data_IF_055922606175
#
_entry.id   IF_055922606175
#
_cell.length_a   1.000
_cell.length_b   1.000
_cell.length_c   1.000
_cell.angle_alpha   90.00
_cell.angle_beta   90.00
_cell.angle_gamma   90.00
#
_symmetry.space_group_name_H-M   'P 1'
#
loop_
_entity.id
_entity.type
_entity.pdbx_description
1 polymer ?
#
# COMPACT_ATOMS: atom_id res chain seq x y z
N UNK A 1 -1.07 24.75 -12.92
CA UNK A 1 -0.88 24.49 -12.07
C UNK A 1 -1.82 24.89 -10.90
N UNK A 2 -2.68 24.53 -10.94
CA UNK A 2 -3.66 23.53 -10.35
C UNK A 2 -3.19 22.05 -9.41
N UNK A 3 -2.85 21.34 -10.96
CA UNK A 3 -2.00 20.05 -10.42
C UNK A 3 -1.03 20.26 -9.02
N UNK A 4 0.01 21.03 -9.68
CA UNK A 4 1.28 21.12 -8.90
C UNK A 4 0.66 21.58 -7.60
N UNK A 5 0.01 22.69 -7.16
CA UNK A 5 -0.73 22.81 -5.77
C UNK A 5 -1.43 21.59 -4.88
N UNK A 6 -1.92 20.91 -6.01
CA UNK A 6 -2.96 19.74 -4.86
C UNK A 6 -1.46 18.41 -5.17
N UNK A 7 -0.69 18.21 -5.52
CA UNK A 7 0.58 17.78 -5.51
C UNK A 7 1.20 17.61 -4.09
N UNK A 8 1.35 19.40 -3.99
CA UNK A 8 2.18 19.91 -2.67
C UNK A 8 1.62 19.70 -1.93
N UNK A 9 -0.21 19.77 -1.70
CA UNK A 9 -0.78 19.60 -0.59
C UNK A 9 -1.06 18.02 -0.02
N UNK A 10 -0.74 17.17 -1.09
CA UNK A 10 -0.77 15.52 -1.21
C UNK A 10 0.83 15.34 -0.19
N UNK A 11 1.46 16.16 -0.88
CA UNK A 11 2.94 16.00 -0.15
C UNK A 11 2.97 16.33 1.37
N UNK A 12 2.65 17.11 1.28
CA UNK A 12 2.50 17.91 3.23
C UNK A 12 2.05 17.02 3.80
N UNK A 13 0.61 16.56 3.78
CA UNK A 13 -0.13 15.77 4.08
C UNK A 13 0.84 14.55 3.96
N UNK A 14 1.13 13.80 3.36
CA UNK A 14 1.88 12.45 3.58
C UNK A 14 3.49 12.30 4.45
N UNK A 15 4.10 14.11 4.47
CA UNK A 15 4.89 14.29 5.31
C UNK A 15 4.25 13.98 6.90
N UNK A 16 3.24 14.86 7.23
CA UNK A 16 2.43 14.91 8.32
C UNK A 16 1.92 13.87 9.06
N UNK A 17 2.21 12.29 8.30
CA UNK A 17 1.71 10.97 8.49
C UNK A 17 2.83 10.31 9.15
N UNK A 18 3.86 10.47 8.71
CA UNK A 18 4.84 9.99 8.98
C UNK A 18 5.30 10.92 10.37
N UNK A 19 5.69 12.08 10.63
CA UNK A 19 5.82 12.57 12.07
C UNK A 19 4.88 11.93 12.56
N UNK A 20 4.15 11.44 12.59
CA UNK A 20 2.90 10.48 13.24
C UNK A 20 3.89 9.18 14.03
N UNK A 21 4.37 8.20 12.76
CA UNK A 21 4.89 6.90 13.09
C UNK A 21 6.39 7.39 12.34
N UNK A 22 7.34 7.72 12.86
CA UNK A 22 8.65 7.93 11.88
C UNK A 22 9.08 6.30 12.25
N UNK A 23 9.42 5.83 10.88
CA UNK A 23 9.88 4.92 10.79
C UNK A 23 8.75 3.45 10.13
N UNK A 24 7.62 4.05 9.70
CA UNK A 24 7.10 3.31 8.50
C UNK A 24 7.77 3.30 7.62
N UNK A 25 8.23 2.64 6.59
CA UNK A 25 8.66 2.20 5.49
C UNK A 25 7.12 2.85 4.51
N UNK A 26 5.98 2.60 4.94
CA UNK A 26 4.91 2.44 3.85
C UNK A 26 4.48 3.61 2.92
N UNK A 27 5.46 4.57 2.73
CA UNK A 27 5.51 5.80 2.61
C UNK A 27 6.38 6.38 1.49
N UNK A 28 7.57 5.43 1.36
CA UNK A 28 8.98 6.03 0.63
C UNK A 28 8.69 5.73 -1.05
N UNK A 29 9.54 7.11 -1.54
CA UNK A 29 9.22 7.54 -2.48
C UNK A 29 9.57 6.18 -3.93
N UNK A 30 10.52 5.13 -2.89
CA UNK A 30 10.56 3.90 -3.11
C UNK A 30 9.20 3.01 -3.50
N UNK A 31 8.11 3.29 -2.78
CA UNK A 31 6.92 2.33 -2.39
C UNK A 31 6.16 2.85 -3.75
N UNK A 32 5.91 4.05 -3.80
CA UNK A 32 5.06 4.89 -4.98
C UNK A 32 6.06 4.73 -6.02
N UNK A 33 7.20 4.64 -6.23
CA UNK A 33 7.62 3.88 -7.42
C UNK A 33 7.17 2.83 -8.19
N UNK A 34 7.48 1.30 -6.91
CA UNK A 34 7.04 0.20 -6.94
C UNK A 34 5.80 -0.02 -7.72
N UNK A 35 4.72 0.71 -6.97
CA UNK A 35 3.36 0.56 -7.34
C UNK A 35 3.02 1.25 -8.55
N UNK A 36 3.79 2.06 -9.56
CA UNK A 36 3.84 2.37 -10.41
C UNK A 36 4.11 1.73 -11.79
N UNK A 37 5.39 1.43 -11.13
CA UNK A 37 5.95 0.26 -12.14
C UNK A 37 5.39 -1.28 -12.41
N UNK A 38 4.28 -0.92 -11.55
CA UNK A 38 3.68 -2.50 -11.51
C UNK A 38 2.46 -2.25 -13.00
N UNK A 39 2.11 -1.15 -12.39
CA UNK A 39 0.71 -0.63 -13.14
C UNK A 39 0.80 -0.20 -14.46
N UNK A 40 2.12 0.18 -14.44
CA UNK A 40 2.68 0.40 -16.27
C UNK A 40 3.26 -1.23 -16.84
N UNK A 41 3.55 -1.81 -15.86
CA UNK A 41 4.09 -3.76 -16.58
C UNK A 41 2.64 -4.16 -17.17
N UNK A 42 1.44 -4.04 -16.46
CA UNK A 42 0.40 -4.31 -16.80
C UNK A 42 -0.37 -3.40 -17.81
N UNK A 43 0.04 -1.90 -18.05
CA UNK A 43 -0.20 -1.26 -19.24
C UNK A 43 -1.65 -0.68 -19.06
N UNK A 44 -2.19 -0.56 -18.06
CA UNK A 44 -2.99 0.18 -17.48
C UNK A 44 -3.18 2.08 -18.03
N UNK A 45 -4.31 2.42 -18.05
CA UNK A 45 -4.32 3.69 -18.66
C UNK A 45 -3.82 5.07 -17.91
N UNK A 46 -3.89 6.05 -17.96
CA UNK A 46 -2.63 7.01 -17.38
C UNK A 46 -3.77 7.75 -16.84
N UNK A 47 -5.01 7.50 -16.71
CA UNK A 47 -6.18 7.76 -15.85
C UNK A 47 -6.13 7.05 -14.84
N UNK A 48 -6.01 5.56 -14.88
CA UNK A 48 -6.12 4.63 -13.79
C UNK A 48 -4.64 4.61 -12.84
N UNK A 49 -3.17 5.10 -13.44
CA UNK A 49 -2.28 4.81 -13.46
C UNK A 49 -2.05 6.22 -12.26
N UNK A 50 -2.55 7.62 -12.78
CA UNK A 50 -3.10 8.72 -11.96
C UNK A 50 -3.68 8.37 -10.66
N UNK A 51 -4.45 7.85 -10.54
CA UNK A 51 -5.74 7.26 -9.52
C UNK A 51 -5.07 6.66 -8.60
N UNK A 52 -3.87 5.73 -9.39
CA UNK A 52 -3.49 4.75 -7.83
C UNK A 52 -1.69 6.05 -7.83
N UNK A 53 -1.39 6.18 -7.98
CA UNK A 53 -0.40 6.90 -7.90
C UNK A 53 -1.57 8.18 -6.57
N UNK A 54 -2.07 8.75 -6.66
CA UNK A 54 -2.65 9.55 -5.48
C UNK A 54 -2.77 8.03 -4.34
N UNK A 55 -3.25 7.32 -4.37
CA UNK A 55 -3.64 5.96 -3.26
C UNK A 55 -2.27 5.35 -2.85
N UNK A 56 -1.12 5.65 -3.57
CA UNK A 56 0.37 5.01 -3.25
C UNK A 56 0.48 6.45 -2.18
N UNK A 57 0.45 7.36 -2.69
CA UNK A 57 0.80 8.29 -1.57
C UNK A 57 0.23 8.66 -0.35
N UNK A 58 -1.41 8.20 -0.07
CA UNK A 58 -2.01 8.57 0.82
C UNK A 58 -2.92 6.83 1.48
N UNK A 59 -1.93 5.92 1.35
CA UNK A 59 -2.92 4.24 2.04
C UNK A 59 -3.21 4.69 3.34
N UNK A 60 -2.78 5.08 4.27
CA UNK A 60 -3.10 5.07 5.54
C UNK A 60 -3.11 6.72 6.60
N UNK A 61 -3.77 7.22 5.68
CA UNK A 61 -3.99 8.66 6.17
C UNK A 61 -5.08 8.51 7.54
N UNK A 62 -5.91 7.73 7.95
CA UNK A 62 -6.84 7.61 8.62
C UNK A 62 -6.13 6.80 10.00
N UNK A 63 -4.30 7.14 10.16
CA UNK A 63 -3.59 6.72 11.48
C UNK A 63 -3.62 7.71 12.25
N UNK A 64 -3.90 8.97 11.74
CA UNK A 64 -4.15 9.91 12.61
C UNK A 64 -5.50 9.58 13.74
N UNK A 65 -6.53 8.94 13.39
CA UNK A 65 -7.16 8.53 14.04
C UNK A 65 -7.03 7.39 15.54
N UNK A 66 -5.67 6.56 15.26
CA UNK A 66 -5.22 6.11 15.88
C UNK A 66 -4.84 6.29 17.28
N UNK A 67 -4.94 5.44 18.31
CA UNK A 67 -3.62 6.07 19.55
C UNK A 67 -2.30 5.49 19.59
N UNK A 68 -1.33 6.98 19.69
CA UNK A 68 -0.19 6.46 19.74
C UNK A 68 0.34 4.92 20.58
N UNK A 69 -0.42 4.71 21.51
CA UNK A 69 -0.09 3.10 22.73
C UNK A 69 -0.33 2.71 21.68
N UNK A 70 -1.18 2.53 20.76
CA UNK A 70 -1.71 1.03 20.23
C UNK A 70 -0.46 0.86 18.97
N UNK A 71 -0.17 2.01 18.48
CA UNK A 71 1.13 2.20 17.16
C UNK A 71 1.68 1.77 17.25
N UNK A 72 2.67 2.07 18.68
CA UNK A 72 3.99 2.45 19.22
C UNK A 72 3.86 1.00 20.64
N UNK A 73 2.89 0.02 21.15
CA UNK A 73 3.03 -0.87 21.44
C UNK A 73 4.44 -1.93 21.40
N UNK A 74 5.22 -2.31 21.94
CA UNK A 74 5.65 -3.60 21.70
C UNK A 74 5.61 -4.79 21.88
N UNK A 75 5.31 -5.92 20.83
CA UNK A 75 4.82 -7.09 20.76
C UNK A 75 2.98 -7.33 20.23
N UNK A 76 2.57 -8.48 20.26
CA UNK A 76 1.25 -8.62 19.64
C UNK A 76 -0.01 -7.94 20.54
N UNK A 77 -0.89 -7.35 19.27
CA UNK A 77 -1.71 -6.66 19.42
C UNK A 77 -3.09 -7.49 19.85
N UNK A 78 -3.98 -6.95 20.99
CA UNK A 78 -5.09 -7.91 20.94
C UNK A 78 -5.77 -7.86 19.88
N UNK A 79 -7.47 -8.57 20.36
CA UNK A 79 -8.31 -8.86 19.38
C UNK A 79 -9.35 -7.20 18.76
N UNK A 80 -8.97 -6.77 19.94
CA UNK A 80 -9.62 -5.20 20.38
C UNK A 80 -8.95 -4.44 19.94
N UNK A 81 -7.78 -4.33 20.05
CA UNK A 81 -6.74 -3.28 19.44
C UNK A 81 -6.50 -3.11 17.94
N UNK A 82 -6.26 -4.75 17.26
CA UNK A 82 -6.37 -5.02 15.81
C UNK A 82 -7.75 -4.72 15.71
N UNK A 83 -8.68 -4.72 15.86
CA UNK A 83 -10.32 -4.12 15.60
C UNK A 83 -9.80 -2.52 15.09
N UNK A 84 -9.17 -2.02 16.14
CA UNK A 84 -8.91 -0.19 16.02
C UNK A 84 -8.06 0.22 15.05
N UNK A 85 -6.98 -0.87 14.82
CA UNK A 85 -6.02 -0.41 13.40
C UNK A 85 -7.05 -0.91 12.61
N UNK A 86 -8.09 -1.39 12.14
CA UNK A 86 -8.31 -1.73 11.04
C UNK A 86 -9.76 -0.63 10.62
N UNK A 87 -9.93 0.06 11.33
CA UNK A 87 -10.68 1.29 11.45
C UNK A 87 -10.01 2.35 10.59
N UNK A 88 -8.69 2.52 10.85
CA UNK A 88 -8.03 3.72 9.91
C UNK A 88 -8.25 4.03 8.94
N UNK A 89 -8.86 2.60 7.99
CA UNK A 89 -8.93 2.47 6.57
C UNK A 89 -9.93 3.60 6.31
N UNK A 90 -11.13 3.52 7.08
CA UNK A 90 -12.39 4.00 6.65
C UNK A 90 -12.42 5.34 7.11
N UNK A 91 -11.01 5.79 8.25
CA UNK A 91 -10.99 7.62 8.76
C UNK A 91 -10.35 8.12 7.67
N UNK A 92 -8.93 6.76 6.81
CA UNK A 92 -8.29 8.16 5.98
C UNK A 92 -9.57 8.24 4.53
N UNK A 93 -10.78 7.33 4.53
CA UNK A 93 -11.61 8.00 3.39
C UNK A 93 -12.40 9.06 3.62
N UNK A 94 -12.62 9.49 5.22
CA UNK A 94 -13.25 10.72 5.91
C UNK A 94 -12.29 12.19 5.84
N UNK A 95 -10.89 11.77 5.65
CA UNK A 95 -9.99 12.60 5.22
C UNK A 95 -9.50 13.20 3.85
N UNK A 96 -10.22 12.28 3.02
CA UNK A 96 -9.81 12.73 1.38
C UNK A 96 -10.90 12.62 0.69
N UNK A 97 -12.10 12.74 1.35
CA UNK A 97 -13.50 12.58 0.57
C UNK A 97 -13.68 13.81 -0.07
N UNK A 98 -13.32 15.04 0.91
CA UNK A 98 -13.24 16.95 0.86
C UNK A 98 -12.80 17.37 0.02
N UNK A 99 -11.68 16.02 -0.90
CA UNK A 99 -10.44 16.11 -2.01
C UNK A 99 -10.89 15.93 -3.60
N UNK A 100 -11.88 16.68 -4.45
CA UNK A 100 -12.34 15.97 -5.57
C UNK A 100 -11.18 15.47 -6.09
N UNK A 101 -10.28 15.85 -6.48
CA UNK A 101 -8.91 15.03 -7.15
C UNK A 101 -8.51 13.65 -6.67
N UNK A 102 -9.09 13.55 -5.70
CA UNK A 102 -8.59 12.29 -4.67
C UNK A 102 -9.81 11.06 -4.81
N UNK A 103 -10.83 11.74 -5.72
CA UNK A 103 -12.07 10.68 -5.61
C UNK A 103 -11.90 9.63 -6.47
N UNK A 104 -11.06 9.68 -7.41
CA UNK A 104 -10.79 8.08 -8.18
C UNK A 104 -9.55 7.22 -7.14
N UNK A 105 -9.46 7.93 -6.04
CA UNK A 105 -8.21 6.86 -5.58
C UNK A 105 -8.93 6.49 -4.06
N UNK A 106 -10.20 6.59 -4.08
CA UNK A 106 -10.97 5.96 -2.68
C UNK A 106 -11.69 4.91 -2.94
N UNK A 107 -11.76 4.25 -4.12
CA UNK A 107 -11.81 3.26 -4.00
C UNK A 107 -10.25 1.96 -3.91
N UNK A 108 -9.47 2.14 -4.42
CA UNK A 108 -7.97 1.91 -4.16
C UNK A 108 -7.74 1.92 -2.75
N UNK A 109 -7.78 3.31 -2.45
CA UNK A 109 -7.27 3.41 -0.61
C UNK A 109 -8.25 2.23 0.41
N UNK A 110 -9.99 2.17 -0.29
CA UNK A 110 -10.77 1.50 0.42
C UNK A 110 -10.49 0.24 0.66
N UNK A 111 -10.47 -0.69 -0.98
CA UNK A 111 -10.21 -1.67 -0.68
C UNK A 111 -8.53 -2.56 -0.44
N UNK A 112 -7.88 -1.57 -0.75
CA UNK A 112 -6.45 -2.33 -1.00
C UNK A 112 -5.94 -3.67 0.12
N UNK A 113 -6.59 -3.91 1.33
CA UNK A 113 -6.61 -5.20 2.33
C UNK A 113 -7.33 -6.03 1.59
N UNK A 114 -8.12 -6.23 0.59
CA UNK A 114 -8.59 -7.09 -0.07
C UNK A 114 -8.15 -8.34 -0.80
N UNK A 115 -8.48 -9.59 -0.60
CA UNK A 115 -7.84 -10.54 -0.65
C UNK A 115 -8.63 -11.51 -1.95
N UNK A 116 -7.91 -11.45 -2.18
CA UNK A 116 -8.19 -11.79 -4.46
C UNK A 116 -9.24 -13.21 -3.81
N UNK A 117 -9.46 -13.74 -2.97
CA UNK A 117 -9.67 -15.35 -2.18
C UNK A 117 -11.48 -14.91 -1.91
N UNK A 118 -11.86 -13.54 -1.59
CA UNK A 118 -12.79 -12.80 -1.14
C UNK A 118 -12.60 -12.72 0.96
N UNK A 119 -11.56 -13.03 1.15
CA UNK A 119 -11.14 -13.39 2.77
C UNK A 119 -10.81 -11.84 3.19
N UNK A 120 -10.81 -10.70 2.75
CA UNK A 120 -10.22 -9.64 2.97
C UNK A 120 -11.00 -8.60 3.49
N UNK A 121 -10.84 -7.55 3.55
CA UNK A 121 -11.68 -6.51 4.44
C UNK A 121 -11.72 -5.33 3.66
N UNK A 122 -12.70 -4.16 3.57
CA UNK A 122 -13.49 -4.25 4.16
C UNK A 122 -14.70 -4.87 4.16
N UNK A 123 -14.94 -5.17 2.42
CA UNK A 123 -16.45 -5.72 1.92
C UNK A 123 -16.22 -6.93 1.90
N UNK A 124 -14.94 -8.01 1.65
CA UNK A 124 -15.18 -9.18 1.27
C UNK A 124 -15.21 -9.17 0.02
N UNK A 125 -14.59 -8.14 -0.95
CA UNK A 125 -14.53 -8.17 -2.44
C UNK A 125 -13.92 -9.42 -2.87
N UNK A 126 -13.76 -10.22 -4.07
CA UNK A 126 -13.15 -11.15 -4.91
C UNK A 126 -12.82 -11.19 -6.13
N UNK A 127 -11.59 -11.23 -6.46
CA UNK A 127 -11.07 -12.05 -7.62
C UNK A 127 -10.84 -10.02 -8.04
N UNK A 128 -12.02 -10.42 -9.58
CA UNK A 128 -11.79 -8.86 -10.66
C UNK A 128 -12.94 -7.42 -9.92
N UNK A 129 -13.85 -7.89 -8.74
CA UNK A 129 -14.27 -6.63 -8.03
C UNK A 129 -13.91 -6.24 -7.32
N UNK A 130 -12.74 -6.10 -7.21
CA UNK A 130 -11.55 -5.74 -6.61
C UNK A 130 -10.97 -4.89 -7.29
N UNK A 131 -11.01 -3.37 -7.14
CA UNK A 131 -10.27 -2.07 -8.06
C UNK A 131 -8.82 -3.10 -8.51
N UNK A 132 -8.13 -2.71 -9.68
CA UNK A 132 -7.08 -3.27 -9.98
C UNK A 132 -5.99 -2.31 -9.22
N UNK A 133 -6.28 -0.80 -9.30
CA UNK A 133 -5.08 -0.53 -7.99
C UNK A 133 -5.14 -0.86 -7.01
N UNK A 134 -6.34 -1.34 -5.72
CA UNK A 134 -6.14 -2.27 -4.37
C UNK A 134 -5.59 -3.75 -4.68
N UNK A 135 -5.44 -4.35 -6.00
CA UNK A 135 -4.94 -5.40 -5.74
C UNK A 135 -3.46 -5.36 -6.60
N UNK A 136 -3.39 -4.13 -6.85
CA UNK A 136 -1.59 -3.92 -6.71
C UNK A 136 -1.27 -3.46 -5.65
N UNK A 137 -1.54 -2.53 -4.93
CA UNK A 137 -1.37 -1.70 -3.60
C UNK A 137 -1.00 -3.07 -2.72
N UNK A 138 -2.20 -3.86 -2.81
CA UNK A 138 -1.94 -5.25 -1.80
C UNK A 138 -0.37 -6.07 -2.15
N UNK A 139 -0.15 -6.37 -2.98
CA UNK A 139 1.05 -6.98 -3.30
C UNK A 139 2.27 -5.96 -2.84
N UNK A 140 2.11 -4.68 -3.29
CA UNK A 140 3.34 -3.59 -3.09
C UNK A 140 3.43 -3.37 -1.78
N UNK A 141 2.28 -3.56 -0.96
CA UNK A 141 2.31 -3.33 0.88
C UNK A 141 2.72 -4.84 1.79
N UNK A 142 2.19 -5.52 0.67
CA UNK A 142 3.47 -6.94 1.44
C UNK A 142 4.41 -7.03 1.48
N UNK A 143 4.95 -7.02 0.38
CA UNK A 143 5.97 -6.69 -0.21
C UNK A 143 7.09 -5.96 0.70
N UNK A 144 7.07 -5.08 1.05
CA UNK A 144 7.45 -3.85 2.09
C UNK A 144 7.58 -4.29 3.23
N UNK A 145 6.22 -4.83 3.72
CA UNK A 145 5.81 -5.04 4.99
C UNK A 145 6.96 -6.34 5.47
N UNK A 146 7.34 -7.06 4.23
CA UNK A 146 7.99 -8.68 4.56
C UNK A 146 9.45 -8.02 4.79
N UNK A 147 10.29 -6.95 3.76
CA UNK A 147 11.29 -5.98 3.65
C UNK A 147 11.98 -5.60 4.25
N UNK A 148 11.02 -4.66 4.92
CA UNK A 148 11.06 -3.43 6.25
C UNK A 148 11.15 -4.10 7.47
N UNK A 149 12.02 -3.88 8.73
CA UNK A 149 11.92 -3.76 9.82
C UNK A 149 10.76 -3.52 10.58
N UNK A 150 9.71 -3.97 11.27
CA UNK A 150 8.26 -3.59 11.87
C UNK A 150 8.87 -3.77 13.54
N UNK A 151 8.29 -2.99 14.59
CA UNK A 151 8.30 -3.26 15.74
C UNK A 151 7.53 -4.47 16.33
N UNK A 152 6.68 -5.01 15.52
CA UNK A 152 5.56 -6.03 15.80
C UNK A 152 5.49 -7.30 14.58
N UNK A 153 6.94 -7.02 13.80
CA UNK A 153 6.46 -8.63 12.85
C UNK A 153 8.08 -8.68 13.23
N UNK A 154 8.30 -10.01 13.13
CA UNK A 154 9.83 -10.87 13.40
C UNK A 154 10.81 -10.01 12.28
N UNK A 155 11.65 -10.40 11.88
CA UNK A 155 13.09 -10.05 11.63
C UNK A 155 12.58 -10.16 10.27
N UNK A 156 13.17 -9.46 8.92
CA UNK A 156 12.88 -8.75 8.09
C UNK A 156 13.34 -10.26 7.36
N UNK A 157 12.50 -10.37 5.81
CA UNK A 157 13.46 -11.61 5.06
C UNK A 157 13.73 -10.95 4.28
N UNK A 158 14.65 -11.78 3.40
CA UNK A 158 15.77 -11.49 1.80
C UNK A 158 14.32 -10.88 1.18
N UNK A 159 14.98 -10.10 0.07
CA UNK A 159 13.99 -9.91 -1.20
C UNK A 159 13.50 -11.23 -1.88
N UNK A 160 14.51 -11.58 -2.18
CA UNK A 160 14.13 -13.47 -2.56
C UNK A 160 13.28 -13.87 -2.15
N UNK A 161 13.20 -14.14 -0.28
CA UNK A 161 12.05 -14.78 0.06
C UNK A 161 10.47 -14.18 -0.15
N UNK A 162 10.97 -12.72 0.15
CA UNK A 162 9.69 -11.76 -0.10
C UNK A 162 9.24 -12.10 -1.32
N UNK A 163 10.02 -12.39 -2.41
CA UNK A 163 9.55 -12.19 -4.15
C UNK A 163 8.45 -14.35 -3.80
N UNK A 164 9.26 -14.79 -3.25
CA UNK A 164 8.81 -16.38 -3.23
C UNK A 164 7.36 -16.43 -2.88
N UNK A 165 7.59 -15.47 -1.43
CA UNK A 165 6.02 -15.39 -0.41
C UNK A 165 4.84 -15.09 -1.12
N UNK A 166 5.03 -13.85 -2.25
CA UNK A 166 4.25 -13.07 -2.73
C UNK A 166 4.13 -14.73 -3.98
N UNK A 167 4.73 -14.99 -4.64
CA UNK A 167 4.25 -15.87 -5.55
C UNK A 167 3.66 -17.20 -5.13
N UNK A 168 4.20 -17.64 -4.44
CA UNK A 168 3.46 -19.08 -3.59
C UNK A 168 2.06 -18.59 -3.36
N UNK A 169 1.84 -17.25 -2.83
CA UNK A 169 0.25 -16.95 -2.32
C UNK A 169 -0.72 -16.16 -3.23
N UNK A 170 -0.45 -16.25 -5.01
CA UNK A 170 -1.09 -16.08 -6.28
C UNK A 170 -2.39 -16.85 -6.14
N UNK A 171 -3.52 -16.11 -6.68
CA UNK A 171 -4.83 -16.57 -6.45
C UNK A 171 -5.24 -16.40 -5.12
N UNK A 172 -4.64 -17.02 -4.27
CA UNK A 172 -5.35 -17.06 -3.00
C UNK A 172 -5.18 -15.07 -2.12
N UNK A 173 -4.36 -15.08 -1.86
CA UNK A 173 -3.91 -13.62 -1.25
C UNK A 173 -4.75 -12.59 -2.54
N UNK A 174 -3.26 -12.60 -3.33
CA UNK A 174 -2.77 -11.91 -4.15
C UNK A 174 -3.50 -12.19 -5.65
N UNK A 175 -3.71 -10.86 -6.27
CA UNK A 175 -4.14 -11.02 -7.51
C UNK A 175 -2.83 -12.17 -8.55
N UNK A 176 -3.08 -13.46 -9.34
CA UNK A 176 -2.26 -14.09 -10.29
C UNK A 176 -1.75 -12.63 -11.13
N UNK A 177 -2.23 -11.97 -11.83
CA UNK A 177 -1.65 -11.21 -13.12
C UNK A 177 -0.89 -9.62 -12.54
N UNK A 178 -1.02 -9.50 -11.20
CA UNK A 178 -0.55 -8.33 -11.05
C UNK A 178 0.65 -9.28 -10.17
N UNK A 179 0.68 -10.08 -9.50
CA UNK A 179 1.81 -11.10 -9.35
C UNK A 179 2.88 -11.02 -10.22
N UNK A 180 2.21 -11.75 -11.52
CA UNK A 180 2.84 -11.87 -13.09
C UNK A 180 3.90 -10.65 -12.38
N UNK A 181 3.16 -8.97 -13.21
CA UNK A 181 4.20 -7.92 -13.15
C UNK A 181 4.74 -7.70 -12.23
N UNK A 182 4.55 -7.92 -11.48
CA UNK A 182 5.39 -7.69 -10.01
C UNK A 182 6.75 -8.45 -10.30
N UNK A 183 6.67 -9.61 -10.36
CA UNK A 183 8.03 -10.79 -10.67
C UNK A 183 8.55 -10.09 -11.99
N UNK A 184 7.92 -9.62 -12.76
CA UNK A 184 8.68 -8.98 -13.95
C UNK A 184 9.87 -8.18 -13.82
N UNK A 185 9.12 -6.94 -13.02
CA UNK A 185 9.79 -5.71 -12.73
C UNK A 185 10.59 -6.24 -11.56
N UNK A 186 10.96 -6.95 -11.00
CA UNK A 186 11.67 -7.30 -9.79
C UNK A 186 13.09 -8.25 -10.61
N UNK A 187 12.52 -8.92 -11.60
CA UNK A 187 13.34 -9.25 -11.77
C UNK A 187 15.04 -8.79 -12.93
N UNK A 188 14.64 -7.66 -13.20
CA UNK A 188 15.04 -5.98 -13.81
C UNK A 188 16.01 -5.43 -13.06
N UNK A 189 17.54 -5.20 -13.22
CA UNK A 189 18.56 -5.12 -12.72
C UNK A 189 18.26 -3.84 -11.82
N UNK A 190 17.43 -2.73 -12.05
CA UNK A 190 16.91 -1.35 -11.93
C UNK A 190 16.43 -1.46 -10.51
N UNK A 191 15.15 -3.12 -10.63
CA UNK A 191 14.59 -3.23 -9.22
C UNK A 191 15.33 -3.15 -7.84
N UNK A 192 16.78 -3.50 -7.82
CA UNK A 192 17.21 -2.80 -6.84
C UNK A 192 17.95 -1.81 -6.17
N UNK A 193 17.79 -0.57 -7.38
CA UNK A 193 18.38 0.34 -7.21
C UNK A 193 16.80 1.17 -6.81
N UNK A 194 16.06 1.05 -7.37
CA UNK A 194 14.42 0.97 -6.97
C UNK A 194 14.10 1.30 -5.53
N UNK A 195 14.50 0.03 -4.97
CA UNK A 195 14.34 -0.49 -3.60
C UNK A 195 15.09 0.32 -2.41
N UNK A 196 16.06 1.64 -3.31
CA UNK A 196 17.12 2.44 -2.50
C UNK A 196 17.99 1.42 -1.42
N UNK A 197 18.39 -0.11 -1.65
CA UNK A 197 18.91 -0.79 -1.29
C UNK A 197 20.27 -1.08 -2.60
N UNK A 198 21.54 -0.34 -1.84
CA UNK A 198 23.07 -0.42 -2.61
C UNK A 198 22.98 -1.61 -2.20
N UNK A 199 23.91 -2.18 -3.02
CA UNK A 199 24.22 -3.46 -3.40
C UNK A 199 25.34 -3.68 -2.38
#
# INVERSE_FOLDING_TARGET
EQEKMAYGSIKTLAALLDSKSPNTFTHSDQFVKMVLAIAEEMKLSREDIASLHYAALLPDTGRFSIPDEILKKPGNLSRREYAIIKKQHMESLKIIEHMEFLKPAIPIIKHHHERYDGTGYPDGLKRGNIPVGARIMAVATAFEAMISARPYKGKRISIHQAIKEIDDNKGGQFDPEVVRAFVRIAKKPEFKNMLGVSA
#
